data_IF_827837954085
#
_entry.id   IF_827837954085
#
_cell.length_a   1.000
_cell.length_b   1.000
_cell.length_c   1.000
_cell.angle_alpha   90.00
_cell.angle_beta   90.00
_cell.angle_gamma   90.00
#
_symmetry.space_group_name_H-M   'P 1'
#
loop_
_entity.id
_entity.type
_entity.pdbx_description
1 polymer ?
#
# COMPACT_ATOMS: atom_id res chain seq x y z
N UNK A 1 2.87 -8.48 -5.00
CA UNK A 1 2.46 -7.54 -4.10
C UNK A 1 1.07 -6.50 -4.31
N UNK A 2 1.02 -5.87 -5.76
CA UNK A 2 0.01 -4.80 -6.27
C UNK A 2 -1.26 -5.97 -6.72
N UNK A 3 -1.27 -6.66 -7.15
CA UNK A 3 -2.00 -7.56 -7.51
C UNK A 3 -3.43 -7.71 -6.75
N UNK A 4 -2.85 -8.33 -5.48
CA UNK A 4 -3.44 -8.56 -4.41
C UNK A 4 -4.55 -7.76 -3.83
N UNK A 5 -3.54 -6.20 -3.48
CA UNK A 5 -4.09 -5.23 -3.13
C UNK A 5 -5.11 -4.75 -4.03
N UNK A 6 -5.10 -4.77 -5.35
CA UNK A 6 -6.23 -4.22 -6.54
C UNK A 6 -7.20 -5.03 -6.50
N UNK A 7 -7.02 -6.25 -6.23
CA UNK A 7 -8.30 -6.81 -6.09
C UNK A 7 -8.99 -6.90 -4.82
N UNK A 8 -8.61 -6.45 -3.65
CA UNK A 8 -9.11 -6.15 -1.97
C UNK A 8 -9.35 -4.99 -2.64
N UNK A 9 -8.94 -3.78 -3.37
CA UNK A 9 -9.44 -2.70 -3.33
C UNK A 9 -10.91 -2.51 -4.39
N UNK A 10 -10.49 -3.15 -4.95
CA UNK A 10 -11.78 -3.51 -6.06
C UNK A 10 -13.00 -4.04 -5.52
N UNK A 11 -12.58 -4.75 -4.75
CA UNK A 11 -13.76 -5.81 -3.85
C UNK A 11 -14.64 -4.45 -2.96
N UNK A 12 -13.77 -3.59 -2.16
CA UNK A 12 -14.10 -2.73 -1.15
C UNK A 12 -14.71 -1.92 -1.95
N UNK A 13 -14.05 -0.87 -2.90
CA UNK A 13 -15.05 -0.01 -4.11
C UNK A 13 -16.14 -0.33 -4.63
N UNK A 14 -16.22 -1.48 -5.16
CA UNK A 14 -17.58 -1.95 -5.44
C UNK A 14 -18.46 -2.50 -4.48
N UNK A 15 -18.57 -2.70 -3.42
CA UNK A 15 -19.47 -2.81 -1.94
C UNK A 15 -19.88 -1.68 -1.14
N UNK A 16 -18.43 -0.60 -1.21
CA UNK A 16 -19.16 0.44 -0.27
C UNK A 16 -19.18 1.91 -1.00
N UNK A 17 -18.54 1.97 -2.09
CA UNK A 17 -19.78 3.18 -3.50
C UNK A 17 -20.70 3.64 -3.36
N UNK A 18 -21.65 4.27 -2.93
CA UNK A 18 -23.23 4.68 -3.02
C UNK A 18 -23.68 4.85 -4.75
N UNK A 19 -22.07 5.54 -5.62
CA UNK A 19 -22.92 5.14 -6.86
C UNK A 19 -23.15 4.10 -7.70
N UNK A 20 -22.81 3.10 -6.90
CA UNK A 20 -23.43 1.66 -7.16
C UNK A 20 -24.39 1.14 -6.60
N UNK A 21 -24.91 2.23 -5.28
CA UNK A 21 -25.81 1.24 -4.66
C UNK A 21 -27.19 1.07 -5.18
N UNK A 22 -27.41 1.63 -6.46
CA UNK A 22 -28.41 0.94 -7.10
C UNK A 22 -29.00 -0.07 -7.36
N UNK A 23 -28.20 -1.37 -7.00
CA UNK A 23 -27.87 -2.31 -7.78
C UNK A 23 -27.88 -3.31 -6.25
N UNK A 24 -27.48 -3.07 -4.90
CA UNK A 24 -26.79 -3.18 -3.90
C UNK A 24 -27.76 -4.27 -3.53
N UNK A 25 -29.10 -4.34 -3.31
CA UNK A 25 -29.82 -5.47 -3.09
C UNK A 25 -29.76 -7.00 -3.57
N UNK A 26 -29.24 -6.84 -4.73
CA UNK A 26 -28.95 -7.89 -5.62
C UNK A 26 -27.25 -7.96 -5.32
N UNK A 27 -26.95 -6.83 -5.59
CA UNK A 27 -25.39 -6.14 -6.00
C UNK A 27 -24.55 -7.06 -5.12
N UNK A 28 -24.95 -7.30 -3.81
CA UNK A 28 -23.61 -8.43 -2.64
C UNK A 28 -23.12 -9.31 -3.51
N UNK A 29 -23.98 -10.28 -4.05
CA UNK A 29 -23.58 -11.25 -5.18
C UNK A 29 -23.10 -11.09 -6.21
N UNK A 30 -23.78 -10.01 -7.05
CA UNK A 30 -22.64 -9.39 -8.09
C UNK A 30 -21.81 -8.68 -8.34
N UNK A 31 -21.54 -7.89 -7.15
CA UNK A 31 -20.39 -7.25 -7.18
C UNK A 31 -18.96 -7.63 -6.78
N UNK A 32 -19.00 -9.17 -5.96
CA UNK A 32 -18.37 -10.07 -5.61
C UNK A 32 -17.77 -10.74 -6.89
N UNK A 33 -18.86 -11.29 -7.67
CA UNK A 33 -18.85 -11.88 -9.10
C UNK A 33 -18.06 -10.58 -10.04
N UNK A 34 -18.36 -9.34 -10.36
CA UNK A 34 -17.57 -8.42 -10.66
C UNK A 34 -16.22 -8.11 -10.37
N UNK A 35 -15.40 -8.25 -8.69
CA UNK A 35 -14.65 -8.47 -8.59
C UNK A 35 -13.77 -9.40 -8.86
N UNK A 36 -14.42 -10.95 -8.94
CA UNK A 36 -13.28 -12.08 -9.72
C UNK A 36 -12.95 -11.67 -10.93
N UNK A 37 -14.14 -11.23 -12.12
CA UNK A 37 -13.83 -10.89 -13.17
C UNK A 37 -12.93 -9.88 -13.79
N UNK A 38 -12.86 -8.57 -12.67
CA UNK A 38 -11.69 -7.71 -12.97
C UNK A 38 -10.68 -8.74 -12.45
N UNK A 39 -10.15 -9.45 -11.38
CA UNK A 39 -9.12 -9.74 -11.32
C UNK A 39 -8.47 -10.86 -12.38
N UNK A 40 -9.24 -11.66 -12.70
CA UNK A 40 -9.10 -12.60 -13.91
C UNK A 40 -8.48 -12.23 -15.01
N UNK A 41 -9.45 -10.95 -15.40
CA UNK A 41 -9.19 -10.39 -16.92
C UNK A 41 -7.89 -9.84 -16.62
N UNK A 42 -7.25 -8.55 -15.33
CA UNK A 42 -6.36 -8.04 -15.27
C UNK A 42 -5.23 -9.25 -15.08
N UNK A 43 -5.13 -10.23 -14.48
CA UNK A 43 -4.32 -11.40 -14.43
C UNK A 43 -3.91 -11.82 -16.27
N UNK A 44 -4.55 -12.16 -16.45
CA UNK A 44 -4.89 -12.46 -17.79
C UNK A 44 -4.36 -11.78 -19.09
N UNK A 45 -4.41 -10.30 -18.97
CA UNK A 45 -3.83 -9.15 -19.48
C UNK A 45 -2.08 -9.16 -19.69
N UNK A 46 -2.06 -9.35 -18.03
CA UNK A 46 -0.76 -9.23 -17.41
C UNK A 46 -0.05 -9.86 -17.64
N UNK A 47 -0.22 -11.42 -17.49
CA UNK A 47 0.32 -12.94 -17.60
C UNK A 47 -0.44 -13.42 -18.89
N UNK A 48 -0.40 -13.27 -20.13
CA UNK A 48 -1.23 -13.56 -21.61
C UNK A 48 -0.95 -15.17 -21.68
N UNK A 49 0.99 -15.23 -21.33
CA UNK A 49 0.93 -17.08 -21.65
C UNK A 49 1.10 -17.68 -20.10
N UNK A 50 0.11 -17.02 -19.19
CA UNK A 50 0.01 -17.80 -17.57
C UNK A 50 -0.61 -19.16 -18.09
N UNK A 51 -0.34 -20.34 -17.82
CA UNK A 51 -0.59 -21.41 -17.90
C UNK A 51 -1.46 -21.89 -16.64
N UNK A 52 -2.43 -22.25 -16.36
CA UNK A 52 -3.49 -23.38 -15.52
C UNK A 52 -3.65 -24.45 -15.87
N UNK A 53 -2.97 -26.16 -15.17
CA UNK A 53 -3.51 -26.96 -15.05
C UNK A 53 -4.77 -27.41 -14.47
N UNK A 54 -5.88 -27.70 -15.24
CA UNK A 54 -7.49 -28.03 -15.25
C UNK A 54 -7.52 -29.84 -15.22
N UNK A 55 -8.14 -29.98 -14.06
CA UNK A 55 -8.30 -31.44 -13.68
C UNK A 55 -8.30 -32.12 -14.87
N UNK A 56 -9.37 -31.89 -15.95
CA UNK A 56 -9.91 -32.70 -17.00
C UNK A 56 -9.26 -32.59 -18.56
N UNK A 57 -8.75 -31.04 -18.52
CA UNK A 57 -8.82 -30.49 -19.65
C UNK A 57 -6.95 -30.60 -19.85
N UNK A 58 -6.20 -30.48 -18.57
CA UNK A 58 -5.12 -30.23 -18.94
C UNK A 58 -4.56 -29.01 -19.62
N UNK A 59 -3.26 -28.22 -19.70
CA UNK A 59 -2.73 -27.18 -19.76
C UNK A 59 -3.62 -25.94 -20.69
N UNK A 60 -4.62 -25.19 -19.94
CA UNK A 60 -4.78 -23.79 -20.47
C UNK A 60 -4.37 -22.50 -20.51
N UNK A 61 -3.87 -21.58 -20.91
CA UNK A 61 -4.07 -20.52 -20.31
C UNK A 61 -5.49 -19.46 -20.43
N UNK A 62 -4.37 -18.94 -19.07
CA UNK A 62 -5.94 -18.13 -18.36
C UNK A 62 -6.43 -17.16 -18.82
N UNK A 63 -5.87 -16.51 -20.67
CA UNK A 63 -6.70 -15.61 -21.49
C UNK A 63 -7.92 -16.26 -21.99
N UNK A 64 -8.01 -17.38 -21.92
CA UNK A 64 -8.32 -18.32 -23.25
C UNK A 64 -9.97 -18.82 -21.84
N UNK A 65 -9.87 -18.52 -20.34
CA UNK A 65 -10.40 -18.95 -19.31
C UNK A 65 -11.12 -17.57 -19.54
N UNK A 66 -10.54 -16.78 -19.10
CA UNK A 66 -11.28 -15.35 -19.00
C UNK A 66 -11.93 -14.78 -20.18
N UNK A 67 -11.71 -15.10 -21.15
CA UNK A 67 -12.79 -14.55 -22.18
C UNK A 67 -13.86 -15.15 -22.43
N UNK A 68 -13.85 -16.94 -22.44
CA UNK A 68 -14.75 -17.51 -22.42
C UNK A 68 -16.00 -17.13 -20.82
N UNK A 69 -15.09 -17.23 -19.68
CA UNK A 69 -16.38 -16.56 -18.80
C UNK A 69 -16.91 -15.52 -18.81
N UNK A 70 -16.04 -14.23 -19.55
CA UNK A 70 -16.64 -13.04 -19.56
C UNK A 70 -17.75 -13.12 -20.73
N UNK A 71 -17.57 -13.89 -21.95
CA UNK A 71 -18.43 -14.19 -23.11
C UNK A 71 -19.87 -14.57 -22.38
N UNK A 72 -19.73 -16.00 -21.56
CA UNK A 72 -20.70 -16.78 -21.11
C UNK A 72 -21.80 -15.83 -20.44
N UNK A 73 -20.65 -14.85 -19.15
CA UNK A 73 -21.58 -14.66 -18.16
C UNK A 73 -22.56 -13.17 -18.76
N UNK A 74 -21.22 -12.67 -19.31
CA UNK A 74 -22.15 -10.67 -20.12
C UNK A 74 -22.67 -10.61 -21.15
N UNK A 75 -22.27 -11.99 -22.09
CA UNK A 75 -22.91 -11.67 -23.48
C UNK A 75 -23.80 -12.95 -23.95
N UNK A 76 -23.46 -14.34 -23.78
CA UNK A 76 -24.71 -15.12 -23.49
C UNK A 76 -25.67 -15.24 -22.42
N UNK A 77 -25.47 -14.58 -21.57
CA UNK A 77 -26.27 -14.82 -20.38
C UNK A 77 -27.99 -14.14 -20.99
N UNK A 78 -29.24 -14.86 -21.43
CA UNK A 78 -30.38 -14.41 -21.93
C UNK A 78 -31.03 -13.84 -20.64
N UNK A 79 -30.60 -13.97 -19.30
CA UNK A 79 -31.33 -14.16 -18.49
C UNK A 79 -31.76 -12.28 -18.15
N UNK A 80 -33.15 -12.26 -17.47
CA UNK A 80 -33.53 -10.96 -17.57
C UNK A 80 -32.91 -9.47 -16.32
N UNK A 81 -31.60 -10.11 -15.90
CA UNK A 81 -30.30 -9.66 -14.86
C UNK A 81 -29.68 -8.83 -15.76
N UNK A 82 -30.52 -7.53 -16.26
CA UNK A 82 -29.22 -6.12 -16.82
C UNK A 82 -28.52 -5.99 -16.01
N UNK A 83 -28.87 -5.74 -14.76
CA UNK A 83 -27.42 -5.37 -13.52
C UNK A 83 -26.40 -6.13 -13.62
N UNK A 84 -26.68 -7.64 -13.38
CA UNK A 84 -25.47 -8.47 -13.34
C UNK A 84 -24.66 -8.61 -14.52
N UNK A 85 -25.05 -8.30 -15.89
CA UNK A 85 -23.92 -7.89 -17.08
C UNK A 85 -23.49 -6.78 -17.21
N UNK A 86 -24.29 -6.10 -16.52
CA UNK A 86 -23.49 -4.53 -16.48
C UNK A 86 -21.87 -4.58 -15.54
N UNK A 87 -22.22 -5.10 -14.66
CA UNK A 87 -20.99 -4.89 -13.53
C UNK A 87 -20.38 -5.99 -13.99
N UNK A 88 -20.69 -7.20 -14.58
CA UNK A 88 -19.58 -7.79 -15.23
C UNK A 88 -18.45 -7.51 -16.07
N UNK A 89 -19.65 -6.58 -17.28
CA UNK A 89 -18.75 -5.58 -17.88
C UNK A 89 -18.06 -4.75 -17.19
N UNK A 90 -18.63 -4.17 -16.33
CA UNK A 90 -17.10 -3.24 -15.83
C UNK A 90 -16.57 -3.71 -14.90
N UNK A 91 -16.41 -4.82 -14.41
CA UNK A 91 -15.62 -5.71 -14.15
C UNK A 91 -14.26 -5.72 -14.95
N UNK A 92 -15.10 -6.54 -16.02
CA UNK A 92 -13.85 -7.12 -17.23
C UNK A 92 -12.71 -5.65 -18.05
N UNK A 93 -14.18 -4.55 -18.03
CA UNK A 93 -13.01 -3.12 -18.68
C UNK A 93 -12.00 -2.68 -17.41
N UNK A 94 -12.21 -2.54 -16.17
CA UNK A 94 -11.28 -1.92 -15.22
C UNK A 94 -10.56 -2.91 -14.96
N UNK A 95 -10.60 -3.98 -15.19
CA UNK A 95 -9.39 -5.39 -14.94
C UNK A 95 -8.32 -5.35 -16.14
N UNK A 96 -9.02 -5.39 -17.47
CA UNK A 96 -7.99 -4.62 -18.61
C UNK A 96 -7.58 -3.35 -18.33
N UNK A 97 -8.10 -2.39 -18.07
CA UNK A 97 -7.17 -0.71 -17.80
C UNK A 97 -6.19 -1.15 -16.75
N UNK A 98 -6.30 -2.11 -15.82
CA UNK A 98 -5.35 -2.24 -14.75
C UNK A 98 -4.32 -2.66 -15.35
N UNK A 99 -4.64 -4.11 -15.89
CA UNK A 99 -4.01 -4.85 -16.16
C UNK A 99 -2.78 -4.54 -17.42
N UNK A 100 -3.28 -4.07 -18.44
CA UNK A 100 -2.54 -3.21 -19.29
C UNK A 100 -2.52 -2.22 -19.05
N UNK A 101 -2.51 -1.22 -18.04
CA UNK A 101 -1.30 -0.44 -17.21
C UNK A 101 0.34 -0.73 -16.28
N UNK A 102 -0.32 -2.22 -15.71
CA UNK A 102 0.58 -2.49 -15.19
C UNK A 102 1.87 -3.18 -16.30
N UNK A 103 1.29 -3.77 -17.42
CA UNK A 103 2.39 -4.02 -18.59
C UNK A 103 3.13 -3.27 -19.21
N UNK A 104 2.42 -1.79 -19.14
CA UNK A 104 3.60 -0.48 -19.45
C UNK A 104 3.97 -0.02 -18.48
N UNK A 105 4.35 -0.68 -17.25
CA UNK A 105 5.20 -0.18 -16.40
C UNK A 105 4.55 1.02 -15.03
N UNK A 106 3.64 1.63 -15.54
CA UNK A 106 2.62 2.66 -14.22
C UNK A 106 2.70 1.56 -12.74
N UNK A 107 3.05 2.37 -11.65
CA UNK A 107 2.34 2.08 -10.79
C UNK A 107 1.24 2.41 -10.34
N UNK A 108 0.27 1.60 -9.92
CA UNK A 108 -0.50 1.96 -9.64
C UNK A 108 -0.75 1.97 -8.11
N UNK A 109 0.01 1.06 -7.44
CA UNK A 109 0.49 1.33 -6.09
C UNK A 109 0.32 2.50 -5.38
N UNK A 110 1.01 3.70 -5.71
CA UNK A 110 0.99 4.51 -5.27
C UNK A 110 -0.65 5.61 -5.01
N UNK A 111 -1.41 5.22 -5.84
CA UNK A 111 -2.55 5.81 -5.62
C UNK A 111 -3.17 4.97 -4.17
N UNK A 112 -3.09 3.90 -4.78
CA UNK A 112 -3.90 2.49 -4.04
C UNK A 112 -3.03 2.54 -2.14
N UNK A 113 -1.94 3.10 -2.01
CA UNK A 113 -1.33 3.09 -0.81
C UNK A 113 -2.13 4.49 0.00
N UNK A 114 -1.86 5.67 -1.02
CA UNK A 114 -2.59 6.73 -0.60
C UNK A 114 -4.33 6.44 -0.03
N UNK A 115 -4.50 5.97 -0.35
CA UNK A 115 -6.08 5.24 -0.08
C UNK A 115 -6.21 4.39 1.62
N UNK A 116 -5.38 3.23 1.14
CA UNK A 116 -5.10 2.64 2.18
C UNK A 116 -4.55 3.15 3.41
N UNK A 117 -3.25 4.20 3.25
CA UNK A 117 -2.55 5.16 4.52
C UNK A 117 -3.56 5.75 4.91
N UNK A 118 -4.56 6.53 4.63
CA UNK A 118 -5.78 6.91 4.51
C UNK A 118 -6.98 6.08 5.46
N UNK A 119 -7.43 5.02 5.28
CA UNK A 119 -8.20 3.83 6.07
C UNK A 119 -7.22 3.65 7.23
N UNK A 120 -6.03 3.03 7.29
CA UNK A 120 -4.98 2.93 8.21
C UNK A 120 -5.37 3.93 9.61
N UNK A 121 -4.63 5.32 8.89
CA UNK A 121 -4.92 6.68 9.77
C UNK A 121 -6.17 6.68 10.82
N UNK A 122 -7.49 6.65 9.71
CA UNK A 122 -8.70 6.55 10.58
C UNK A 122 -8.93 5.77 11.07
N UNK A 123 -8.06 4.03 11.20
CA UNK A 123 -8.47 3.13 12.48
C UNK A 123 -7.08 2.94 13.31
N UNK A 124 -6.01 4.08 13.09
CA UNK A 124 -5.02 4.25 14.12
C UNK A 124 -5.97 5.04 15.92
N UNK A 125 -5.60 4.43 16.69
CA UNK A 125 -6.14 5.15 18.23
C UNK A 125 -5.25 6.70 17.94
N UNK A 126 -6.57 7.80 17.99
CA UNK A 126 -5.53 8.57 17.37
C UNK A 126 -4.65 9.00 18.63
N UNK A 127 -3.57 9.70 17.84
CA UNK A 127 -2.19 10.25 18.66
C UNK A 127 -2.94 10.84 19.65
N UNK A 128 -2.89 10.60 21.05
CA UNK A 128 -3.16 11.73 22.28
C UNK A 128 -2.92 13.22 21.80
N UNK A 129 -3.85 13.99 21.78
CA UNK A 129 -3.91 15.47 21.31
C UNK A 129 -2.60 15.96 22.54
N UNK A 130 -1.94 16.51 21.99
CA UNK A 130 -0.82 17.24 22.82
C UNK A 130 -1.23 18.59 23.41
N UNK A 131 -1.74 18.39 24.53
CA UNK A 131 -2.58 19.59 25.18
C UNK A 131 -1.35 20.76 24.99
N UNK A 132 -1.77 22.04 24.36
CA UNK A 132 -1.59 23.30 24.50
C UNK A 132 -1.50 23.82 25.52
N UNK A 133 -0.22 23.69 26.40
CA UNK A 133 -0.30 24.88 27.37
C UNK A 133 -0.17 25.97 27.30
N UNK A 134 -1.40 26.87 27.05
CA UNK A 134 -0.91 28.43 26.66
C UNK A 134 -0.40 28.96 28.50
N UNK A 135 0.89 28.66 27.95
CA UNK A 135 2.05 29.87 28.82
C UNK A 135 2.22 30.96 28.60
N UNK A 136 1.43 32.09 29.66
CA UNK A 136 1.49 33.43 29.09
C UNK A 136 3.37 34.09 29.47
N UNK A 137 3.23 34.99 28.52
CA UNK A 137 5.10 35.45 28.51
C UNK A 137 5.83 35.05 28.16
N UNK A 138 5.94 35.33 26.64
CA UNK A 138 7.52 35.61 26.16
C UNK A 138 7.23 35.66 24.85
N UNK A 139 7.94 37.08 24.04
CA UNK A 139 8.00 36.88 22.73
C UNK A 139 8.35 36.32 22.10
N UNK A 140 7.73 34.77 20.96
CA UNK A 140 8.17 34.48 19.90
C UNK A 140 8.71 34.11 18.38
N UNK A 141 10.43 33.82 19.44
CA UNK A 141 10.91 33.90 17.78
C UNK A 141 10.71 32.71 17.13
N UNK A 142 9.82 32.50 16.13
CA UNK A 142 9.75 30.96 15.81
C UNK A 142 10.93 30.40 14.86
N UNK A 143 11.16 29.20 16.03
CA UNK A 143 12.66 28.60 15.19
C UNK A 143 12.41 27.32 15.18
N UNK A 144 11.92 26.96 13.76
CA UNK A 144 12.35 24.97 13.68
C UNK A 144 11.55 23.82 14.27
N UNK A 145 10.15 23.72 14.20
CA UNK A 145 10.03 22.40 13.97
C UNK A 145 10.71 21.76 12.68
N UNK A 146 12.06 20.74 13.79
CA UNK A 146 13.04 20.01 12.64
C UNK A 146 11.81 19.03 11.55
N UNK A 147 12.23 19.19 10.82
CA UNK A 147 11.32 18.06 9.69
C UNK A 147 12.80 16.95 9.74
N UNK A 148 11.82 15.82 9.08
CA UNK A 148 12.83 14.25 8.82
C UNK A 148 14.01 14.59 8.68
N UNK A 149 14.17 15.36 7.77
CA UNK A 149 15.77 15.67 7.27
C UNK A 149 16.37 16.49 8.34
N UNK A 150 16.05 17.20 9.08
CA UNK A 150 16.50 17.70 10.19
C UNK A 150 17.09 16.98 11.62
N UNK A 151 16.38 15.20 11.64
CA UNK A 151 16.37 14.89 12.29
C UNK A 151 17.51 13.79 11.67
N UNK A 152 17.43 13.41 10.46
CA UNK A 152 18.13 12.37 9.92
C UNK A 152 19.84 12.96 9.90
N UNK A 153 19.88 14.39 9.36
CA UNK A 153 20.97 14.99 9.50
C UNK A 153 22.02 15.01 10.66
N UNK A 154 20.73 15.60 11.85
CA UNK A 154 21.66 15.24 13.02
C UNK A 154 21.86 13.80 13.76
N UNK A 155 21.12 13.04 13.31
CA UNK A 155 21.62 11.01 13.62
C UNK A 155 23.02 11.22 12.63
N UNK A 156 23.25 11.31 11.74
CA UNK A 156 24.57 11.59 10.60
C UNK A 156 25.81 12.51 11.64
N UNK A 157 25.50 12.75 12.02
CA UNK A 157 26.44 14.20 12.78
C UNK A 157 27.01 13.11 13.74
N UNK A 158 25.84 13.29 14.42
CA UNK A 158 26.00 12.21 16.02
C UNK A 158 27.10 10.98 15.65
N UNK A 159 26.59 10.13 14.47
CA UNK A 159 27.07 8.98 13.94
C UNK A 159 28.54 9.23 14.04
N UNK A 160 29.12 10.05 13.36
CA UNK A 160 30.27 10.53 12.70
C UNK A 160 31.02 10.64 13.97
N UNK A 161 30.94 11.74 15.14
CA UNK A 161 30.82 11.95 16.42
C UNK A 161 31.42 10.78 17.22
N UNK A 162 30.21 9.41 17.03
CA UNK A 162 30.96 7.92 17.93
C UNK A 162 31.77 7.45 16.88
N UNK A 163 31.93 7.38 15.79
CA UNK A 163 32.66 6.84 14.71
C UNK A 163 34.44 7.24 15.27
N UNK A 164 34.30 8.50 15.23
CA UNK A 164 35.56 9.16 15.87
C UNK A 164 36.27 8.66 17.07
N UNK A 165 35.37 8.85 18.04
CA UNK A 165 35.77 7.93 19.35
C UNK A 165 35.97 6.74 19.47
N UNK A 166 35.41 5.78 18.37
CA UNK A 166 35.84 4.43 18.25
C UNK A 166 37.26 4.08 17.84
N UNK A 167 37.49 5.34 16.72
CA UNK A 167 39.07 5.34 15.95
C UNK A 167 39.59 5.71 17.08
N UNK A 168 39.62 6.82 17.91
CA UNK A 168 40.44 7.02 18.71
C UNK A 168 40.66 5.93 19.99
N UNK A 169 39.69 5.31 20.43
CA UNK A 169 39.95 4.05 21.18
C UNK A 169 40.52 2.44 20.30
N UNK A 170 40.43 2.61 19.68
CA UNK A 170 41.27 1.84 18.38
C UNK A 170 42.50 1.87 18.37
N UNK A 171 43.41 3.30 18.30
CA UNK A 171 44.45 3.35 18.08
C UNK A 171 45.31 3.65 19.31
N UNK A 172 44.49 4.28 20.76
CA UNK A 172 45.34 4.72 21.90
C UNK A 172 44.53 4.26 22.77
N UNK A 173 43.62 3.54 22.87
CA UNK A 173 42.57 2.65 24.03
C UNK A 173 41.69 3.50 24.68
N UNK A 174 40.84 3.21 25.49
CA UNK A 174 39.78 4.07 26.08
C UNK A 174 40.56 5.11 27.01
N UNK A 175 41.79 5.46 27.53
CA UNK A 175 42.16 6.90 28.47
C UNK A 175 42.46 7.56 27.39
N UNK A 176 43.18 7.06 25.92
CA UNK A 176 42.72 8.35 24.90
C UNK A 176 41.99 9.00 25.11
N UNK A 177 40.57 9.20 25.41
CA UNK A 177 39.20 9.78 25.39
C UNK A 177 39.09 10.71 26.64
N UNK A 178 38.98 12.30 25.76
CA UNK A 178 38.67 13.40 26.68
C UNK A 178 37.16 12.71 27.97
N UNK A 179 37.13 13.75 28.60
CA UNK A 179 35.66 13.43 29.74
C UNK A 179 34.27 13.43 28.81
N UNK A 180 34.62 14.28 28.15
CA UNK A 180 33.46 14.38 27.34
C UNK A 180 33.29 13.15 26.47
N UNK A 181 33.86 13.00 25.40
CA UNK A 181 33.94 11.78 24.77
C UNK A 181 33.64 10.41 25.66
N UNK A 182 33.85 10.19 26.82
CA UNK A 182 33.88 8.93 27.90
C UNK A 182 31.96 9.28 28.09
N UNK A 183 31.55 9.90 28.17
CA UNK A 183 30.62 10.66 28.54
C UNK A 183 29.60 10.37 27.53
N UNK A 184 30.13 10.97 26.41
CA UNK A 184 29.58 10.20 25.01
C UNK A 184 28.91 9.33 24.55
N UNK A 185 30.04 8.23 24.59
CA UNK A 185 30.17 6.34 24.65
C UNK A 185 29.38 6.09 25.68
N UNK A 186 29.25 6.05 26.94
CA UNK A 186 28.71 5.69 27.97
C UNK A 186 27.11 5.77 27.91
N UNK A 187 26.39 7.24 27.22
CA UNK A 187 25.27 7.62 26.97
C UNK A 187 24.60 6.62 26.28
N UNK A 188 25.73 6.14 24.82
CA UNK A 188 25.22 5.38 23.84
C UNK A 188 24.71 3.85 24.26
N UNK A 189 25.43 3.36 24.96
CA UNK A 189 25.30 2.03 25.82
C UNK A 189 24.66 1.83 26.49
N UNK A 190 23.87 3.01 26.76
CA UNK A 190 22.71 2.91 27.70
C UNK A 190 21.48 3.06 27.29
N UNK A 191 21.53 3.32 25.58
CA UNK A 191 20.20 3.17 25.20
C UNK A 191 20.27 2.11 24.28
N UNK A 192 21.17 1.16 24.15
CA UNK A 192 21.34 -0.05 23.51
C UNK A 192 21.12 -1.38 24.43
N UNK A 193 20.59 -1.04 25.62
CA UNK A 193 20.17 -2.62 26.66
C UNK A 193 19.02 -2.20 27.07
#
# INVERSE_FOLDING_TARGET
MGGLAGALLYIIVFNLFPAFASAVNISIALGASASVMALVIATAVYLPDLELHLLFIGRVKLKYLALITFLITSVFDFSVNTGGKIAHIGGAVMGFAYGQGLRNGRDFGAWLSRILDFFVNLFRPGKGLRVKYKRAGASFNTKKTKTDYDYNSAKAERQKEIDHILDKISKGGYDSLTKEEKTILFSESQKKG
#
